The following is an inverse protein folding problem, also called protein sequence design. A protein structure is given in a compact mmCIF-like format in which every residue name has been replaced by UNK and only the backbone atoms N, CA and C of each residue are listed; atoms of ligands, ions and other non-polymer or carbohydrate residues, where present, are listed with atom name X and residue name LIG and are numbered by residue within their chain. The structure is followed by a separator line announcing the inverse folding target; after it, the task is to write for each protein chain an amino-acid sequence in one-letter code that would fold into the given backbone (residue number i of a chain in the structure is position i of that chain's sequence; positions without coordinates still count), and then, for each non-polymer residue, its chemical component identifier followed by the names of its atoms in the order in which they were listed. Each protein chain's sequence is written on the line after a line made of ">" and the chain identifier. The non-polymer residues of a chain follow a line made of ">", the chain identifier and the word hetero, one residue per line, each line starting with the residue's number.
data_IF_887550484333
#
_entry.id   IF_887550484333
#
_cell.length_a   1.000
_cell.length_b   1.000
_cell.length_c   1.000
_cell.angle_alpha   90.00
_cell.angle_beta   90.00
_cell.angle_gamma   90.00
#
_symmetry.space_group_name_H-M   'P 1'
#
loop_
_entity.id
_entity.type
_entity.pdbx_description
1 polymer ?
#
# COMPACT_ATOMS: atom_id res chain seq x y z
N UNK A 1 23.23 0.44 27.65
CA UNK A 1 21.95 0.60 26.93
C UNK A 1 22.28 0.86 25.33
N UNK A 2 20.63 0.07 24.88
CA UNK A 2 20.91 -0.44 23.66
C UNK A 2 19.90 0.54 22.90
N UNK A 3 20.17 1.30 21.95
CA UNK A 3 18.96 1.97 20.74
C UNK A 3 18.55 1.96 19.49
N UNK A 4 17.57 1.19 19.23
CA UNK A 4 17.53 0.71 18.31
C UNK A 4 16.74 1.43 16.83
N UNK A 5 16.91 1.70 16.10
CA UNK A 5 15.92 2.77 15.16
C UNK A 5 14.78 1.80 14.38
N UNK A 6 13.83 1.84 13.97
CA UNK A 6 12.62 1.02 12.48
C UNK A 6 12.32 2.40 11.74
N UNK A 7 12.90 2.21 10.80
CA UNK A 7 12.27 2.97 9.46
C UNK A 7 11.10 2.67 8.91
N UNK A 8 10.31 3.21 8.34
CA UNK A 8 9.20 2.86 7.91
C UNK A 8 8.91 3.77 6.70
N UNK A 9 7.87 3.05 5.43
CA UNK A 9 7.82 4.25 4.45
C UNK A 9 5.93 3.77 4.27
N UNK A 10 5.56 5.15 3.88
CA UNK A 10 4.23 5.46 3.98
C UNK A 10 3.83 6.23 2.38
N UNK A 11 2.89 6.22 2.06
CA UNK A 11 2.07 7.10 0.91
C UNK A 11 1.41 7.99 1.54
N UNK A 12 0.61 8.10 2.73
CA UNK A 12 0.66 9.20 3.90
C UNK A 12 1.39 9.16 4.98
N UNK A 13 0.82 9.60 5.77
CA UNK A 13 1.57 9.84 7.21
C UNK A 13 1.08 8.89 8.19
N UNK A 14 -0.20 8.52 7.97
CA UNK A 14 -0.90 7.43 8.56
C UNK A 14 -0.09 6.12 8.48
N UNK A 15 -0.26 5.79 7.40
CA UNK A 15 0.26 4.53 6.54
C UNK A 15 2.18 4.31 7.23
N UNK A 16 2.60 5.21 6.98
CA UNK A 16 4.01 5.66 7.26
C UNK A 16 3.87 5.33 9.09
N UNK A 17 3.17 5.68 9.94
CA UNK A 17 3.35 5.51 11.28
C UNK A 17 2.66 3.91 11.74
N UNK A 18 1.61 3.48 11.17
CA UNK A 18 1.05 2.38 11.16
C UNK A 18 1.88 1.04 10.71
N UNK A 19 2.73 1.58 9.45
CA UNK A 19 3.72 0.37 9.37
C UNK A 19 4.95 0.62 10.24
N UNK A 20 5.10 2.07 11.00
CA UNK A 20 6.45 1.92 11.59
C UNK A 20 5.77 1.29 13.07
N UNK A 21 4.88 1.51 13.51
CA UNK A 21 4.29 0.62 14.64
C UNK A 21 4.09 -0.89 14.83
N UNK A 22 3.86 -1.56 13.39
CA UNK A 22 3.70 -2.80 12.94
C UNK A 22 5.00 -3.33 12.66
N UNK A 23 6.60 -2.91 12.64
CA UNK A 23 7.80 -3.29 12.24
C UNK A 23 8.11 -3.16 13.99
N UNK A 24 7.83 -2.12 14.90
CA UNK A 24 8.16 -1.74 15.88
C UNK A 24 7.43 -3.34 16.69
N UNK A 25 6.49 -3.72 17.04
CA UNK A 25 5.76 -4.85 17.26
C UNK A 25 6.54 -5.93 16.94
N UNK A 26 6.76 -5.99 15.79
CA UNK A 26 7.46 -7.89 15.34
C UNK A 26 8.63 -7.67 16.00
N UNK A 27 9.85 -7.07 16.38
CA UNK A 27 10.96 -6.61 17.05
C UNK A 27 10.97 -6.76 18.38
N UNK A 28 9.81 -6.42 18.95
CA UNK A 28 10.03 -6.62 20.02
C UNK A 28 8.67 -7.78 20.62
N UNK A 29 8.49 -8.83 19.66
CA UNK A 29 7.49 -9.91 20.20
C UNK A 29 6.07 -9.79 20.76
N UNK A 30 5.96 -8.50 21.47
CA UNK A 30 4.97 -8.30 22.33
C UNK A 30 4.06 -7.55 21.46
N UNK A 31 2.54 -6.97 22.00
CA UNK A 31 1.64 -5.58 21.26
C UNK A 31 2.49 -5.02 22.06
N UNK A 32 2.91 -4.26 22.44
CA UNK A 32 2.63 -2.80 22.62
C UNK A 32 1.56 -2.23 23.10
N UNK A 33 1.07 -2.33 24.01
CA UNK A 33 -0.54 -2.05 24.07
C UNK A 33 -0.49 -0.53 24.73
N UNK A 34 -0.29 0.25 23.54
CA UNK A 34 -0.23 1.48 23.63
C UNK A 34 1.30 1.92 24.41
N UNK A 35 1.62 2.73 24.11
CA UNK A 35 3.64 2.93 24.52
C UNK A 35 3.38 3.83 25.91
N UNK A 36 2.23 3.44 26.70
CA UNK A 36 1.34 4.03 28.28
C UNK A 36 1.56 3.34 29.31
N UNK A 37 2.32 1.66 29.38
CA UNK A 37 2.07 0.89 30.16
C UNK A 37 3.29 0.22 30.73
N UNK A 38 3.67 0.82 31.57
CA UNK A 38 5.16 -0.01 32.23
C UNK A 38 4.99 -1.61 32.25
N UNK A 39 5.86 -2.07 30.89
CA UNK A 39 6.24 -3.37 31.06
C UNK A 39 7.58 -3.15 32.04
N UNK A 40 6.98 -4.12 33.20
CA UNK A 40 8.03 -4.51 34.30
C UNK A 40 9.46 -5.61 33.41
N UNK A 41 11.14 -4.99 33.58
CA UNK A 41 11.78 -5.34 32.75
C UNK A 41 12.04 -3.88 31.88
N UNK A 42 12.72 -3.02 32.28
CA UNK A 42 12.81 -1.78 31.40
C UNK A 42 13.02 -1.68 29.88
N UNK A 43 12.25 -1.81 29.09
CA UNK A 43 12.47 -1.69 27.71
C UNK A 43 11.52 -0.38 27.96
N UNK A 44 12.10 0.94 27.59
CA UNK A 44 11.40 2.17 27.23
C UNK A 44 11.09 2.15 25.74
N UNK A 45 10.13 2.22 25.29
CA UNK A 45 9.52 2.79 23.98
C UNK A 45 9.73 4.12 23.75
N UNK A 46 10.66 4.80 24.30
CA UNK A 46 10.71 6.34 23.72
C UNK A 46 10.15 6.32 22.17
N UNK A 47 8.77 6.32 21.72
CA UNK A 47 8.35 7.00 20.80
C UNK A 47 8.78 8.25 20.56
N UNK A 48 10.23 8.90 20.51
CA UNK A 48 10.49 10.03 20.10
C UNK A 48 9.56 10.10 18.82
N UNK A 49 8.63 11.37 19.32
CA UNK A 49 7.68 11.21 17.82
C UNK A 49 8.40 11.95 16.87
N UNK A 50 9.59 11.84 16.46
CA UNK A 50 10.32 12.44 15.53
C UNK A 50 9.55 12.23 14.08
N UNK A 51 8.48 12.89 14.05
CA UNK A 51 7.38 12.96 12.44
C UNK A 51 8.80 13.84 11.59
N UNK A 52 9.50 13.39 11.11
CA UNK A 52 9.85 13.56 9.98
C UNK A 52 9.06 13.42 8.82
N UNK A 53 8.70 14.94 8.25
CA UNK A 53 7.98 15.67 7.16
C UNK A 53 8.46 15.52 5.89
N UNK A 54 10.00 14.35 5.89
CA UNK A 54 10.48 14.45 4.57
C UNK A 54 10.01 13.45 3.19
N UNK A 55 9.33 14.00 2.95
CA UNK A 55 8.73 12.94 1.96
C UNK A 55 10.10 12.29 1.06
N UNK A 56 10.39 10.86 1.17
CA UNK A 56 11.33 10.28 0.63
C UNK A 56 11.31 10.34 -0.97
N UNK A 57 11.07 11.06 -1.51
CA UNK A 57 10.78 11.44 -2.62
C UNK A 57 9.39 10.93 -3.62
N UNK A 58 9.33 11.68 -5.04
CA UNK A 58 8.31 12.00 -5.66
C UNK A 58 7.80 10.12 -5.88
N UNK A 59 6.11 9.63 -6.26
CA UNK A 59 5.96 8.33 -6.35
C UNK A 59 6.25 7.93 -8.23
N UNK A 60 7.45 7.39 -8.11
CA UNK A 60 7.87 7.71 -9.57
C UNK A 60 7.42 6.23 -10.47
N UNK A 61 6.29 6.31 -11.25
CA UNK A 61 6.30 4.75 -11.59
C UNK A 61 5.70 3.05 -11.07
N UNK A 62 5.16 4.04 -10.20
CA UNK A 62 4.06 2.85 -9.40
C UNK A 62 2.68 2.29 -9.48
N UNK A 63 2.99 1.77 -10.60
CA UNK A 63 1.54 1.41 -11.31
C UNK A 63 0.81 -0.05 -10.87
N UNK A 64 -0.25 -0.26 -10.65
CA UNK A 64 -1.35 -1.19 -10.58
C UNK A 64 -1.63 -1.88 -11.99
N UNK A 65 -1.52 -3.21 -12.77
CA UNK A 65 -2.44 -3.18 -13.60
C UNK A 65 -3.55 -4.52 -13.30
N UNK A 66 -4.44 -4.32 -14.03
CA UNK A 66 -5.63 -4.93 -14.36
C UNK A 66 -5.61 -5.78 -15.96
N UNK A 67 -6.28 -6.85 -15.51
CA UNK A 67 -6.70 -7.77 -16.75
C UNK A 67 -8.25 -8.41 -16.26
N UNK A 68 -8.46 -8.09 -17.52
CA UNK A 68 -9.99 -9.48 -17.48
C UNK A 68 -10.34 -9.27 -19.24
N UNK A 69 -10.75 -10.60 -18.74
CA UNK A 69 -11.36 -11.31 -20.58
C UNK A 69 -12.58 -11.62 -20.03
N UNK A 70 -13.45 -11.74 -21.05
CA UNK A 70 -15.08 -12.00 -21.58
C UNK A 70 -15.35 -12.41 -22.79
N UNK A 71 -16.00 -13.35 -22.86
CA UNK A 71 -17.06 -13.32 -23.92
C UNK A 71 -18.89 -13.08 -23.71
N UNK A 72 -19.14 -12.20 -24.96
CA UNK A 72 -20.72 -11.71 -24.40
C UNK A 72 -21.07 -12.29 -26.64
N UNK A 73 -22.50 -11.73 -26.47
CA UNK A 73 -23.49 -11.44 -27.65
C UNK A 73 -22.95 -10.22 -28.63
N UNK A 74 -23.08 -9.60 -27.50
CA UNK A 74 -23.21 -7.63 -28.10
C UNK A 74 -21.87 -6.98 -28.25
N UNK A 75 -20.92 -6.72 -29.05
CA UNK A 75 -19.34 -6.57 -29.08
C UNK A 75 -19.34 -5.12 -27.81
N UNK A 76 -20.40 -4.30 -28.19
CA UNK A 76 -20.43 -2.59 -27.52
C UNK A 76 -20.41 -3.04 -25.93
N UNK A 77 -21.13 -4.18 -25.59
CA UNK A 77 -21.68 -4.25 -24.19
C UNK A 77 -20.08 -5.05 -23.63
N UNK A 78 -19.39 -5.81 -24.15
CA UNK A 78 -18.55 -6.82 -24.54
C UNK A 78 -17.32 -5.63 -23.72
N UNK A 79 -17.04 -4.96 -24.83
CA UNK A 79 -16.24 -3.74 -24.65
C UNK A 79 -16.18 -3.13 -23.62
N UNK A 80 -17.44 -2.54 -23.34
CA UNK A 80 -17.84 -1.54 -22.06
C UNK A 80 -17.62 -2.43 -20.54
N UNK A 81 -17.90 -3.58 -20.78
CA UNK A 81 -17.69 -4.48 -19.70
C UNK A 81 -16.56 -4.86 -19.40
N UNK A 82 -15.91 -5.05 -20.14
CA UNK A 82 -13.93 -5.25 -19.98
C UNK A 82 -13.19 -4.03 -19.13
N UNK A 83 -13.50 -3.04 -19.69
CA UNK A 83 -12.71 -1.77 -19.83
C UNK A 83 -13.45 -1.43 -18.03
N UNK A 84 -14.65 -1.58 -17.80
CA UNK A 84 -15.01 -1.22 -16.46
C UNK A 84 -14.10 -2.41 -15.60
N UNK A 85 -14.68 -3.31 -15.68
CA UNK A 85 -13.42 -4.68 -15.12
C UNK A 85 -11.80 -4.31 -14.44
N UNK A 86 -11.24 -4.15 -15.94
CA UNK A 86 -10.12 -3.90 -15.75
C UNK A 86 -9.95 -2.67 -15.22
N UNK A 87 -10.63 -1.65 -15.07
CA UNK A 87 -10.22 -0.19 -14.27
C UNK A 87 -10.53 -0.29 -13.24
N UNK A 88 -11.58 -1.17 -12.73
CA UNK A 88 -11.86 -1.37 -11.27
C UNK A 88 -11.03 -2.38 -10.68
N UNK A 89 -10.09 -3.40 -11.28
CA UNK A 89 -9.22 -4.38 -10.74
C UNK A 89 -7.94 -3.56 -10.64
N UNK A 90 -7.85 -3.09 -11.87
CA UNK A 90 -6.55 -2.06 -11.64
C UNK A 90 -6.19 -0.61 -10.21
N UNK A 91 -7.40 -0.39 -9.79
CA UNK A 91 -7.43 0.35 -8.43
C UNK A 91 -7.17 -0.68 -7.43
N UNK A 92 -8.42 -1.89 -7.18
CA UNK A 92 -8.04 -2.56 -6.20
C UNK A 92 -6.95 -3.16 -5.73
N UNK A 93 -6.18 -3.30 -6.94
CA UNK A 93 -4.75 -3.84 -6.87
C UNK A 93 -4.12 -2.91 -6.67
N UNK A 94 -3.94 -1.60 -7.07
CA UNK A 94 -3.16 -0.35 -6.55
C UNK A 94 -3.16 -0.18 -5.39
N UNK A 95 -4.38 0.15 -4.60
CA UNK A 95 -4.72 -0.04 -3.31
C UNK A 95 -4.16 -0.97 -2.57
N UNK A 96 -4.79 -2.20 -2.91
CA UNK A 96 -3.52 -3.50 -2.14
C UNK A 96 -2.88 -3.40 -1.79
N UNK A 97 -1.94 -3.28 -3.15
CA UNK A 97 -0.50 -3.11 -3.18
C UNK A 97 0.24 -1.93 -1.64
N UNK A 98 -0.38 -0.55 -1.91
CA UNK A 98 0.16 0.55 -1.18
C UNK A 98 -0.93 1.50 -0.29
N UNK A 99 -2.28 1.00 -0.30
CA UNK A 99 -2.46 1.07 1.09
C UNK A 99 -3.39 2.48 0.63
N UNK A 100 -3.56 3.01 0.13
CA UNK A 100 -3.78 4.40 -0.38
C UNK A 100 -4.80 4.16 -1.56
N UNK A 101 -6.01 5.41 -1.56
CA UNK A 101 -6.31 5.89 -2.89
C UNK A 101 -6.02 5.98 -4.34
N UNK A 102 -6.05 5.23 -4.80
CA UNK A 102 -5.78 5.58 -6.44
C UNK A 102 -6.66 5.69 -7.51
N UNK A 103 -5.88 5.97 -8.46
CA UNK A 103 -6.28 6.87 -9.49
C UNK A 103 -6.22 5.69 -10.89
N UNK A 104 -7.38 5.81 -12.05
CA UNK A 104 -6.89 5.36 -13.29
C UNK A 104 -6.21 6.25 -14.21
N UNK A 105 -4.77 5.82 -14.60
CA UNK A 105 -3.87 6.47 -15.60
C UNK A 105 -4.13 5.99 -16.97
N UNK A 106 -4.04 4.71 -17.09
CA UNK A 106 -4.13 4.13 -18.25
C UNK A 106 -5.51 3.49 -18.46
N UNK A 107 -6.47 4.32 -19.24
CA UNK A 107 -7.85 3.64 -19.21
C UNK A 107 -8.08 2.29 -20.30
N UNK A 108 -8.95 1.26 -19.57
CA UNK A 108 -8.62 0.16 -20.34
C UNK A 108 -8.41 -0.02 -21.88
N UNK A 109 -7.58 -0.59 -22.33
CA UNK A 109 -6.95 -0.68 -23.78
C UNK A 109 -7.25 -2.09 -24.04
N UNK A 110 -8.70 -2.09 -25.07
CA UNK A 110 -9.37 -3.47 -25.60
C UNK A 110 -8.93 -4.34 -26.75
N UNK A 111 -8.83 -5.36 -26.32
CA UNK A 111 -8.58 -6.18 -27.82
C UNK A 111 -10.02 -7.16 -27.84
N UNK A 112 -10.39 -7.32 -29.26
CA UNK A 112 -11.18 -8.00 -29.79
C UNK A 112 -10.92 -9.09 -30.44
N UNK A 113 -11.97 -10.17 -30.23
CA UNK A 113 -12.05 -10.91 -31.14
C UNK A 113 -13.77 -11.77 -31.16
N UNK A 114 -14.27 -11.87 -33.01
CA UNK A 114 -15.20 -12.98 -32.93
C UNK A 114 -14.89 -13.85 -33.35
N UNK A 115 -15.57 -14.97 -32.18
CA UNK A 115 -15.25 -16.36 -32.47
C UNK A 115 -16.39 -17.47 -32.14
N UNK A 116 -16.85 -17.46 -33.30
CA UNK A 116 -18.43 -18.88 -33.08
C UNK A 116 -19.74 -18.11 -32.99
N UNK A 117 -19.98 -16.81 -33.35
CA UNK A 117 -20.82 -15.62 -33.09
C UNK A 117 -20.83 -15.31 -31.68
N UNK A 118 -19.81 -15.36 -31.39
CA UNK A 118 -19.56 -14.74 -30.00
C UNK A 118 -18.39 -13.83 -29.41
N UNK A 119 -18.48 -12.84 -29.32
CA UNK A 119 -16.87 -11.74 -29.38
C UNK A 119 -16.62 -11.97 -27.75
N UNK A 120 -15.07 -12.21 -28.20
CA UNK A 120 -14.47 -12.42 -26.79
C UNK A 120 -13.65 -10.77 -26.82
N UNK A 121 -13.69 -10.23 -25.61
CA UNK A 121 -13.27 -8.94 -25.31
C UNK A 121 -11.70 -9.55 -24.31
N UNK A 122 -10.97 -8.75 -24.24
CA UNK A 122 -10.12 -8.73 -23.05
C UNK A 122 -10.15 -7.19 -22.50
N UNK A 123 -9.76 -6.31 -21.96
CA UNK A 123 -9.26 -5.29 -21.30
C UNK A 123 -7.89 -5.36 -20.52
N UNK A 124 -6.94 -4.65 -20.39
CA UNK A 124 -5.97 -3.92 -19.53
C UNK A 124 -6.15 -2.57 -19.39
N UNK A 125 -6.23 -2.59 -18.15
CA UNK A 125 -6.02 -0.18 -17.18
C UNK A 125 -4.90 -1.02 -16.22
N UNK A 126 -4.44 0.32 -16.19
CA UNK A 126 -3.30 1.01 -14.86
C UNK A 126 -4.00 1.99 -14.15
N UNK A 127 -3.51 1.63 -13.05
CA UNK A 127 -3.98 2.85 -11.85
C UNK A 127 -2.54 3.12 -11.13
N UNK A 128 -2.79 4.46 -10.29
CA UNK A 128 -1.07 4.92 -9.57
C UNK A 128 -1.96 5.46 -8.68
N UNK A 129 -1.42 5.45 -7.27
CA UNK A 129 -1.41 6.30 -6.29
C UNK A 129 -2.09 7.56 -6.23
N UNK A 130 -2.59 7.98 -5.84
CA UNK A 130 -3.30 9.45 -5.93
C UNK A 130 -2.27 10.42 -4.63
N UNK A 131 -1.26 9.63 -4.19
CA UNK A 131 -0.12 10.43 -3.51
C UNK A 131 1.18 10.63 -4.31
N UNK A 132 1.13 12.49 -4.20
CA UNK A 132 2.26 12.38 -4.71
C UNK A 132 3.83 12.50 -4.56
N UNK A 133 3.69 12.00 -3.05
CA UNK A 133 5.18 11.88 -2.04
C UNK A 133 4.92 10.42 -1.33
N UNK A 134 6.06 9.80 -1.11
CA UNK A 134 6.29 8.91 0.30
C UNK A 134 6.37 10.03 1.40
N UNK A 135 6.01 9.21 2.44
CA UNK A 135 6.36 9.48 3.69
C UNK A 135 7.80 8.29 4.17
N UNK A 136 8.47 9.30 4.98
CA UNK A 136 9.14 8.58 5.80
C UNK A 136 9.07 8.36 7.62
N UNK A 137 8.83 7.27 8.60
CA UNK A 137 8.56 7.21 9.54
C UNK A 137 9.57 6.55 10.22
N UNK A 138 10.23 6.88 11.20
CA UNK A 138 11.33 6.46 11.88
C UNK A 138 10.68 6.53 13.65
N UNK A 139 11.07 5.40 14.46
CA UNK A 139 10.74 4.69 15.66
C UNK A 139 11.77 4.77 15.95
N UNK A 140 12.16 5.24 17.57
CA UNK A 140 13.27 4.94 18.29
C UNK A 140 12.83 3.70 19.50
N UNK A 141 13.71 2.63 19.74
CA UNK A 141 13.55 1.60 20.80
C UNK A 141 14.67 1.51 21.43
N UNK A 142 14.45 1.41 22.96
CA UNK A 142 15.29 1.81 23.81
C UNK A 142 15.44 0.68 24.72
N UNK A 143 16.15 -0.22 24.90
CA UNK A 143 16.18 -1.29 26.09
C UNK A 143 17.46 -0.65 27.07
N UNK A 144 16.83 -0.71 28.58
CA UNK A 144 18.06 -0.42 29.35
C UNK A 144 18.43 -2.19 29.99
N UNK A 145 19.25 -2.01 30.20
CA UNK A 145 19.90 -3.38 31.03
C UNK A 145 19.58 -2.76 32.23
N UNK A 146 19.01 -3.74 33.22
CA UNK A 146 19.69 -3.72 34.66
C UNK A 146 20.02 -4.74 35.07
N UNK A 147 21.57 -3.77 35.81
CA UNK A 147 22.84 -4.60 36.37
C UNK A 147 22.33 -4.94 37.26
N UNK A 148 21.96 -6.04 38.08
CA UNK A 148 21.53 -6.73 38.83
C UNK A 148 23.08 -6.52 40.05
#
# INVERSE_FOLDING_TARGET
>A
MSVSKVFAVGLDEQLCIDSANARVKKLTGHPVRTCERKAEGVFTCAVSEQKVSEAPGPILGVVGKGDYNHSCGDEKKCRTSVIKTAEANAVELCKAKFGVDCTVTKRGETTFELKKKRYICAATAEAQPAAEFKFQCAAEITAKATVR
#
